data_IF_675157866983
#
_entry.id   IF_675157866983
#
_cell.length_a   1.000
_cell.length_b   1.000
_cell.length_c   1.000
_cell.angle_alpha   90.00
_cell.angle_beta   90.00
_cell.angle_gamma   90.00
#
_symmetry.space_group_name_H-M   'P 1'
#
loop_
_entity.id
_entity.type
_entity.pdbx_description
1 polymer ?
#
# COMPACT_ATOMS: atom_id res chain seq x y z
N UNK A 1 10.95 -20.22 5.49
CA UNK A 1 10.17 -20.10 4.43
C UNK A 1 10.03 -21.50 4.40
N UNK A 2 10.80 -22.46 4.52
CA UNK A 2 10.63 -24.12 4.87
C UNK A 2 9.13 -24.31 5.32
N UNK A 3 8.66 -24.18 6.12
CA UNK A 3 7.53 -24.22 6.98
C UNK A 3 6.61 -24.06 6.18
N UNK A 4 6.99 -22.97 5.66
CA UNK A 4 5.18 -22.68 4.55
C UNK A 4 5.38 -22.98 3.05
N UNK A 5 6.87 -23.34 3.06
CA UNK A 5 6.63 -23.96 1.88
C UNK A 5 6.09 -25.66 2.12
N UNK A 6 6.41 -26.40 2.67
CA UNK A 6 5.91 -27.40 3.76
C UNK A 6 4.54 -27.94 3.79
N UNK A 7 4.32 -26.66 4.26
CA UNK A 7 2.45 -26.26 4.24
C UNK A 7 1.91 -25.68 2.87
N UNK A 8 2.59 -26.40 1.63
CA UNK A 8 2.16 -26.17 0.41
C UNK A 8 1.90 -24.73 -0.18
N UNK A 9 2.21 -23.60 0.55
CA UNK A 9 2.16 -22.12 0.54
C UNK A 9 3.07 -21.81 -1.00
N UNK A 10 2.91 -21.20 -1.99
CA UNK A 10 4.21 -20.45 -2.86
C UNK A 10 4.66 -19.46 -2.23
N UNK A 11 5.78 -19.36 -2.02
CA UNK A 11 6.96 -18.74 -1.21
C UNK A 11 7.98 -17.90 -2.04
N UNK A 12 8.31 -17.00 -2.20
CA UNK A 12 8.84 -16.36 -2.85
C UNK A 12 9.63 -14.93 -1.85
N UNK A 13 11.25 -15.02 -1.86
CA UNK A 13 12.11 -14.01 -1.29
C UNK A 13 12.55 -13.03 -2.16
N UNK A 14 12.04 -11.79 -1.93
CA UNK A 14 12.56 -10.19 -2.08
C UNK A 14 13.67 -9.63 -0.90
N UNK A 15 14.66 -9.10 -1.55
CA UNK A 15 16.25 -8.52 -0.74
C UNK A 15 16.20 -7.46 -1.55
N UNK A 16 15.55 -6.21 -0.46
CA UNK A 16 15.10 -5.18 -0.80
C UNK A 16 16.02 -4.18 -0.99
N UNK A 17 17.45 -5.08 -0.34
CA UNK A 17 18.97 -4.54 -0.27
C UNK A 17 19.63 -4.81 -1.71
N UNK A 18 18.94 -5.53 -2.82
CA UNK A 18 19.74 -6.22 -3.74
C UNK A 18 19.68 -4.88 -5.09
N UNK A 19 21.19 -4.49 -5.18
CA UNK A 19 22.04 -3.65 -5.60
C UNK A 19 21.34 -3.14 -7.54
N UNK A 20 20.97 -4.60 -7.72
CA UNK A 20 20.22 -4.19 -9.10
C UNK A 20 19.03 -3.47 -8.76
N UNK A 21 18.11 -3.29 -7.77
CA UNK A 21 16.82 -2.74 -7.77
C UNK A 21 17.39 -1.05 -7.02
N UNK A 22 16.94 -0.40 -8.01
CA UNK A 22 17.28 1.25 -7.91
C UNK A 22 15.93 2.13 -7.42
N UNK A 23 15.22 2.24 -6.78
CA UNK A 23 14.14 3.06 -5.95
C UNK A 23 14.17 4.06 -5.03
N UNK A 24 13.16 4.62 -5.06
CA UNK A 24 13.11 5.79 -3.84
C UNK A 24 11.77 5.24 -2.31
N UNK A 25 11.89 5.90 -1.56
CA UNK A 25 10.97 5.80 -0.80
C UNK A 25 9.48 6.88 -1.39
N UNK A 26 9.00 6.71 -0.06
CA UNK A 26 7.62 8.11 -0.91
C UNK A 26 8.39 9.49 -0.57
N UNK A 27 8.23 9.91 -1.79
CA UNK A 27 8.07 11.66 -2.09
C UNK A 27 7.15 12.63 -2.19
N UNK A 28 6.10 11.96 -1.41
CA UNK A 28 4.98 12.50 -1.37
C UNK A 28 4.42 13.04 -2.85
N UNK A 29 4.40 12.69 -3.86
CA UNK A 29 3.99 13.08 -5.39
C UNK A 29 2.24 13.18 -5.35
N UNK A 30 1.50 12.80 -4.38
CA UNK A 30 0.42 12.35 -4.54
C UNK A 30 -0.28 12.32 -5.89
N UNK A 31 0.41 11.09 -6.67
CA UNK A 31 0.07 10.74 -8.10
C UNK A 31 -0.82 9.71 -7.65
N UNK A 32 -0.94 8.68 -6.68
CA UNK A 32 -1.76 8.16 -6.34
C UNK A 32 -3.08 7.82 -5.26
N UNK A 33 -3.59 9.46 -5.46
CA UNK A 33 -4.63 9.65 -4.74
C UNK A 33 -5.12 11.03 -5.98
N UNK A 34 -5.01 10.66 -6.93
CA UNK A 34 -5.72 11.61 -7.96
C UNK A 34 -7.12 10.83 -8.28
N UNK A 35 -8.16 11.85 -7.89
CA UNK A 35 -9.49 11.30 -8.64
C UNK A 35 -9.45 10.33 -9.79
N UNK A 36 -10.02 9.61 -9.81
CA UNK A 36 -10.44 8.76 -11.44
C UNK A 36 -9.29 7.98 -11.46
N UNK A 37 -8.05 8.20 -10.97
CA UNK A 37 -7.06 7.24 -11.00
C UNK A 37 -6.62 5.97 -10.59
N UNK A 38 -5.98 4.95 -10.41
CA UNK A 38 -5.57 3.72 -10.08
C UNK A 38 -5.07 4.13 -8.69
N UNK A 39 -6.45 3.39 -8.05
CA UNK A 39 -6.22 3.28 -6.72
C UNK A 39 -5.03 2.38 -6.10
N UNK A 40 -4.84 2.22 -4.72
CA UNK A 40 -4.17 1.17 -3.97
C UNK A 40 -2.86 0.34 -4.07
N UNK A 41 -2.38 1.66 -5.07
CA UNK A 41 -0.96 1.19 -5.31
C UNK A 41 0.14 2.55 -5.57
N UNK A 42 1.22 2.59 -5.56
CA UNK A 42 2.15 3.77 -5.78
C UNK A 42 2.08 4.23 -7.18
N UNK A 43 1.58 5.20 -7.80
CA UNK A 43 2.30 5.70 -9.61
C UNK A 43 3.08 5.94 -9.42
N UNK A 44 4.40 5.73 -8.92
CA UNK A 44 5.89 5.96 -9.36
C UNK A 44 6.26 5.07 -9.65
N UNK A 45 6.99 5.25 -11.15
CA UNK A 45 7.27 4.15 -11.64
C UNK A 45 8.58 3.94 -11.52
N UNK A 46 9.24 3.18 -10.68
CA UNK A 46 10.88 2.31 -10.96
C UNK A 46 10.22 0.74 -10.54
N UNK A 47 11.84 0.14 -9.87
CA UNK A 47 12.13 -1.11 -9.71
C UNK A 47 11.26 -1.68 -8.58
N UNK A 48 10.68 -1.00 -8.20
CA UNK A 48 9.94 -1.17 -6.59
C UNK A 48 8.39 -1.22 -7.36
N UNK A 49 8.09 -0.76 -8.00
CA UNK A 49 6.73 -1.07 -8.68
C UNK A 49 6.24 -2.24 -8.65
N UNK A 50 7.07 -3.25 -9.52
CA UNK A 50 6.57 -4.86 -9.76
C UNK A 50 6.16 -5.91 -8.43
N UNK A 51 7.70 -4.85 -7.33
CA UNK A 51 7.48 -5.80 -6.15
C UNK A 51 6.30 -4.89 -5.27
N UNK A 52 5.59 -4.09 -5.10
CA UNK A 52 4.61 -3.76 -4.94
C UNK A 52 3.20 -4.36 -5.17
N UNK A 53 2.86 -4.27 -6.60
CA UNK A 53 2.17 -5.35 -7.17
C UNK A 53 2.04 -6.60 -6.75
N UNK A 54 3.43 -7.29 -6.69
CA UNK A 54 3.38 -8.81 -6.03
C UNK A 54 3.04 -8.55 -4.51
N UNK A 55 3.41 -7.67 -3.79
CA UNK A 55 3.10 -7.48 -2.08
C UNK A 55 1.85 -6.99 -1.77
N UNK A 56 0.95 -6.41 -2.87
CA UNK A 56 -0.41 -6.77 -3.11
C UNK A 56 -1.29 -7.84 -3.86
N UNK A 57 -0.84 -8.17 -4.24
CA UNK A 57 -1.30 -9.82 -4.73
C UNK A 57 -1.19 -10.84 -4.03
N UNK A 58 -0.36 -11.12 -3.38
CA UNK A 58 -0.23 -12.15 -2.49
C UNK A 58 -1.08 -12.23 -0.87
N UNK A 59 -1.48 -13.59 -0.65
CA UNK A 59 -2.29 -13.48 0.18
C UNK A 59 -1.85 -13.23 1.45
N UNK A 60 -0.25 -13.69 1.87
CA UNK A 60 0.36 -13.41 2.77
C UNK A 60 1.74 -12.54 2.92
N UNK A 61 2.06 -11.57 3.88
CA UNK A 61 3.36 -10.16 3.63
C UNK A 61 3.93 -10.62 4.65
N UNK A 62 5.23 -10.92 4.92
CA UNK A 62 5.91 -11.13 5.58
C UNK A 62 6.95 -10.11 5.37
N UNK A 63 7.68 -8.97 5.92
CA UNK A 63 8.47 -7.81 6.40
C UNK A 63 9.75 -8.36 7.44
N UNK A 64 10.82 -9.09 6.91
CA UNK A 64 12.01 -8.93 7.87
C UNK A 64 12.89 -8.00 7.69
N UNK A 65 13.54 -7.56 8.53
CA UNK A 65 14.61 -6.39 8.95
C UNK A 65 15.24 -6.26 10.26
N UNK A 66 16.72 -5.97 9.92
CA UNK A 66 17.65 -5.57 10.72
C UNK A 66 16.91 -4.19 11.57
N UNK A 67 17.16 -4.29 12.96
CA UNK A 67 16.91 -2.78 13.86
C UNK A 67 17.78 -2.06 13.71
N UNK A 68 17.96 -1.12 12.97
CA UNK A 68 18.46 0.14 12.81
C UNK A 68 18.09 1.55 13.66
N UNK A 69 18.80 1.85 14.84
CA UNK A 69 18.26 2.45 15.36
C UNK A 69 16.86 3.13 16.07
N UNK A 70 16.14 1.69 16.25
CA UNK A 70 14.65 1.43 16.54
C UNK A 70 13.88 1.62 15.72
N UNK A 71 14.36 2.04 14.49
CA UNK A 71 13.48 1.53 13.32
C UNK A 71 13.89 0.46 12.33
N UNK A 72 13.20 0.13 10.92
CA UNK A 72 13.84 -1.31 10.46
C UNK A 72 14.44 -0.13 9.32
N UNK A 73 15.22 -0.77 8.38
CA UNK A 73 16.24 -0.65 7.99
C UNK A 73 15.26 0.77 6.82
N UNK A 74 16.07 1.47 5.57
CA UNK A 74 15.69 2.61 5.03
C UNK A 74 15.24 1.98 3.89
N UNK A 75 15.66 0.80 3.45
CA UNK A 75 14.92 0.08 2.31
C UNK A 75 13.22 -0.07 2.39
N UNK A 76 13.12 -0.94 3.39
CA UNK A 76 11.91 -1.77 3.88
C UNK A 76 11.37 -0.55 4.08
N UNK A 77 11.85 0.44 5.04
CA UNK A 77 10.49 1.90 5.38
C UNK A 77 10.39 2.08 4.29
N UNK A 78 10.89 2.46 3.09
CA UNK A 78 11.02 3.03 1.85
C UNK A 78 9.69 2.41 1.11
N UNK A 79 9.89 1.00 1.18
CA UNK A 79 8.71 -0.15 0.55
C UNK A 79 7.48 0.01 1.21
N UNK A 80 7.13 0.04 2.38
CA UNK A 80 5.94 0.30 3.58
C UNK A 80 5.79 1.56 3.24
N UNK A 81 6.10 2.84 3.10
CA UNK A 81 5.27 3.92 2.96
C UNK A 81 5.08 4.17 1.41
N UNK A 82 5.65 3.18 0.45
CA UNK A 82 4.90 3.32 -1.09
C UNK A 82 3.61 2.16 -0.90
N UNK A 83 3.72 1.36 -0.09
CA UNK A 83 2.75 0.04 -0.25
C UNK A 83 1.80 0.57 0.73
N UNK A 84 1.36 1.47 1.87
CA UNK A 84 0.30 1.95 2.80
C UNK A 84 -0.31 2.96 2.21
N UNK A 85 0.48 4.43 1.65
CA UNK A 85 0.09 5.35 1.66
C UNK A 85 -0.78 5.20 0.77
N UNK A 86 -0.48 4.62 -0.44
CA UNK A 86 -1.52 4.46 -1.75
C UNK A 86 -3.00 3.32 -1.55
N UNK A 87 -3.19 2.94 -0.43
CA UNK A 87 -3.59 2.04 0.32
C UNK A 87 -4.96 2.98 1.79
N UNK A 88 -4.08 3.85 1.88
CA UNK A 88 -5.34 4.16 3.05
C UNK A 88 -6.36 5.74 2.67
N UNK A 89 -7.31 5.13 2.66
CA UNK A 89 -8.35 6.92 2.18
C UNK A 89 -8.42 7.78 3.48
N UNK A 90 -8.26 9.08 2.91
CA UNK A 90 -8.25 9.97 3.86
C UNK A 90 -9.02 10.44 4.50
N UNK A 91 -10.61 10.06 3.88
CA UNK A 91 -11.90 9.93 4.19
C UNK A 91 -12.06 8.59 5.69
N UNK A 92 -11.32 7.82 5.81
CA UNK A 92 -11.55 6.66 6.55
C UNK A 92 -11.40 7.38 7.84
N UNK A 93 -10.49 7.82 8.06
CA UNK A 93 -9.89 9.02 9.60
C UNK A 93 -10.97 9.97 10.23
N UNK A 94 -11.81 9.93 9.37
CA UNK A 94 -12.44 10.71 9.68
C UNK A 94 -13.84 10.14 10.16
N UNK A 95 -14.07 9.01 10.03
CA UNK A 95 -14.99 7.72 10.39
C UNK A 95 -14.78 7.00 11.07
N UNK A 96 -13.60 6.56 12.03
CA UNK A 96 -12.32 5.90 12.96
C UNK A 96 -13.60 4.28 13.30
N UNK A 97 -14.97 3.94 13.01
CA UNK A 97 -15.93 2.94 13.23
C UNK A 97 -16.31 2.43 11.91
N UNK A 98 -15.48 2.28 11.07
CA UNK A 98 -16.32 1.52 9.71
C UNK A 98 -15.29 0.83 9.12
N UNK A 99 -14.68 -0.33 10.11
CA UNK A 99 -13.93 -1.41 9.61
C UNK A 99 -15.17 -2.84 9.59
N UNK A 100 -16.07 -2.48 8.91
CA UNK A 100 -16.85 -4.23 8.21
C UNK A 100 -16.34 -4.38 7.02
N UNK A 101 -16.06 -5.89 6.81
CA UNK A 101 -15.60 -6.22 5.42
C UNK A 101 -16.87 -5.79 4.59
N UNK A 102 -16.63 -5.16 3.19
CA UNK A 102 -17.68 -5.56 2.20
C UNK A 102 -16.61 -5.57 1.20
N UNK A 103 -16.23 -7.07 0.57
CA UNK A 103 -16.93 -7.46 -0.15
C UNK A 103 -17.25 -6.90 -1.67
N UNK A 104 -16.45 -7.71 -2.88
CA UNK A 104 -17.05 -7.28 -4.17
C UNK A 104 -18.66 -7.04 -4.34
N UNK A 105 -18.69 -5.48 -5.00
CA UNK A 105 -19.72 -5.24 -4.92
C UNK A 105 -20.24 -4.00 -5.49
N UNK A 106 -21.07 -3.56 -6.65
CA UNK A 106 -20.78 -2.72 -8.08
C UNK A 106 -22.47 -1.93 -6.85
N UNK A 107 -22.57 -0.95 -6.75
CA UNK A 107 -23.73 0.14 -7.17
C UNK A 107 -23.99 0.98 -6.07
N UNK A 108 -25.01 1.80 -5.95
CA UNK A 108 -25.65 2.66 -4.64
C UNK A 108 -24.46 3.60 -4.06
N UNK A 109 -24.62 4.77 -3.99
CA UNK A 109 -24.78 6.30 -3.70
C UNK A 109 -24.92 7.40 -4.72
N UNK A 110 -24.98 6.98 -5.54
CA UNK A 110 -25.61 8.75 -5.71
C UNK A 110 -26.28 9.09 -4.88
N UNK A 111 -26.79 10.31 -4.71
CA UNK A 111 -27.30 10.96 -3.32
C UNK A 111 -26.43 11.04 -2.29
N UNK A 112 -25.23 11.84 -2.18
CA UNK A 112 -25.27 12.57 -0.98
C UNK A 112 -25.06 14.41 -1.29
N UNK A 113 -25.15 15.18 -1.08
CA UNK A 113 -25.89 16.50 -1.50
C UNK A 113 -24.48 16.77 -1.15
N UNK A 114 -23.86 17.83 -2.34
CA UNK A 114 -23.15 18.76 -2.52
C UNK A 114 -23.29 20.16 -1.49
N UNK A 115 -22.40 19.69 -0.33
CA UNK A 115 -22.45 21.24 0.73
C UNK A 115 -21.83 22.40 -0.10
N UNK A 116 -23.47 22.83 -0.93
CA UNK A 116 -23.47 24.37 -0.36
C UNK A 116 -23.62 24.46 1.20
N UNK A 117 -22.50 25.27 2.03
CA UNK A 117 -21.98 26.25 3.00
C UNK A 117 -21.09 26.16 3.59
N UNK A 118 -20.41 26.81 2.60
CA UNK A 118 -19.18 27.51 3.30
C UNK A 118 -19.08 29.01 2.60
N UNK A 119 -19.46 29.65 3.85
CA UNK A 119 -19.61 30.94 4.06
C UNK A 119 -20.41 31.70 4.88
N UNK A 120 -19.44 32.62 5.63
CA UNK A 120 -18.42 33.16 5.27
C UNK A 120 -17.30 33.13 6.36
#
# INVERSE_FOLDING_TARGET
>A
MEGASEAGAEVELINLYDRSLNYKGCMSCFACKIKGGKKGICSFRDDLQLILQKAVDADVLFCGSPVYVHYPSASLRAFMERLIFPAVDYSDFMHPHRTEAQGVGNHLHDELPTHADVSP
#
